data_IF_022577185498
#
_entry.id   IF_022577185498
#
_cell.length_a   1.000
_cell.length_b   1.000
_cell.length_c   1.000
_cell.angle_alpha   90.00
_cell.angle_beta   90.00
_cell.angle_gamma   90.00
#
_symmetry.space_group_name_H-M   'P 1'
#
loop_
_entity.id
_entity.type
_entity.pdbx_description
1 polymer ?
#
# COMPACT_ATOMS: atom_id res chain seq x y z
N UNK A 1 -0.35 35.11 9.71
CA UNK A 1 -0.06 33.95 9.16
C UNK A 1 -0.19 32.60 9.21
N UNK A 2 0.80 32.25 10.09
CA UNK A 2 1.15 31.04 10.52
C UNK A 2 0.21 30.13 11.68
N UNK A 3 -0.53 30.94 12.21
CA UNK A 3 -1.67 30.89 13.55
C UNK A 3 -2.75 30.43 12.76
N UNK A 4 -2.93 30.99 11.13
CA UNK A 4 -4.20 30.72 11.25
C UNK A 4 -4.46 29.30 9.48
N UNK A 5 -3.03 28.95 9.33
CA UNK A 5 -2.62 27.76 8.82
C UNK A 5 -2.66 26.67 9.48
N UNK A 6 -1.83 26.65 10.81
CA UNK A 6 -1.96 25.72 11.82
C UNK A 6 -3.53 25.66 12.28
N UNK A 7 -4.49 26.68 12.42
CA UNK A 7 -6.38 26.45 12.74
C UNK A 7 -6.70 25.95 11.50
N UNK A 8 -6.38 25.90 10.53
CA UNK A 8 -6.98 25.19 9.60
C UNK A 8 -6.59 23.69 9.26
N UNK A 9 -5.06 23.60 9.31
CA UNK A 9 -4.91 21.94 9.44
C UNK A 9 -5.02 21.77 10.20
N UNK A 10 -5.44 21.89 11.58
CA UNK A 10 -5.72 21.41 13.00
C UNK A 10 -7.69 21.16 12.66
N UNK A 11 -8.34 21.39 12.00
CA UNK A 11 -9.61 22.27 11.41
C UNK A 11 -9.78 21.01 10.56
N UNK A 12 -8.74 20.72 9.48
CA UNK A 12 -8.94 19.38 8.38
C UNK A 12 -8.62 18.35 9.57
N UNK A 13 -7.76 18.36 10.66
CA UNK A 13 -7.29 16.87 11.01
C UNK A 13 -8.88 16.74 11.77
N UNK A 14 -9.33 17.31 12.20
CA UNK A 14 -10.32 17.18 13.41
C UNK A 14 -11.50 17.04 12.30
N UNK A 15 -11.93 17.61 11.14
CA UNK A 15 -12.94 17.10 10.21
C UNK A 15 -12.70 15.59 9.71
N UNK A 16 -11.27 15.07 9.54
CA UNK A 16 -10.76 13.82 9.04
C UNK A 16 -11.14 12.64 10.31
N UNK A 17 -10.77 13.39 11.27
CA UNK A 17 -11.25 12.46 12.66
C UNK A 17 -12.74 12.06 12.79
N UNK A 18 -13.67 12.80 12.32
CA UNK A 18 -15.05 12.59 12.47
C UNK A 18 -15.41 11.59 10.84
N UNK A 19 -14.82 11.47 10.00
CA UNK A 19 -15.03 10.21 9.04
C UNK A 19 -14.44 8.91 9.57
N UNK A 20 -14.43 8.35 10.18
CA UNK A 20 -13.92 7.02 10.15
C UNK A 20 -12.66 6.13 8.64
N UNK A 21 -13.98 6.26 7.64
CA UNK A 21 -13.10 6.15 6.55
C UNK A 21 -12.07 7.08 6.18
N UNK A 22 -12.08 8.19 5.62
CA UNK A 22 -11.10 8.96 6.09
C UNK A 22 -9.86 9.04 6.50
N UNK A 23 -9.77 8.97 7.81
CA UNK A 23 -9.33 8.63 8.56
C UNK A 23 -8.59 7.08 8.59
N UNK A 24 -9.20 6.51 8.42
CA UNK A 24 -8.48 4.98 8.43
C UNK A 24 -7.47 4.57 6.95
N UNK A 25 -8.18 5.46 6.05
CA UNK A 25 -7.27 5.82 4.82
C UNK A 25 -5.74 6.55 5.20
N UNK A 26 -6.17 7.60 5.31
CA UNK A 26 -4.97 8.57 5.79
C UNK A 26 -3.99 7.84 6.89
N UNK A 27 -4.55 7.10 7.87
CA UNK A 27 -3.50 6.19 8.24
C UNK A 27 -2.59 5.14 7.62
N UNK A 28 -3.40 4.62 6.61
CA UNK A 28 -2.89 3.61 6.10
C UNK A 28 -1.45 4.14 5.22
N UNK A 29 -2.50 4.92 4.39
CA UNK A 29 -1.44 5.80 3.49
C UNK A 29 -0.02 6.27 4.59
N UNK A 30 -0.30 7.27 5.22
CA UNK A 30 1.18 7.78 6.26
C UNK A 30 2.12 6.53 6.45
N UNK A 31 1.38 5.12 7.40
CA UNK A 31 2.07 4.09 7.76
C UNK A 31 3.21 3.51 6.17
N UNK A 32 2.32 3.19 5.41
CA UNK A 32 3.07 2.45 4.41
C UNK A 32 4.26 3.96 3.61
N UNK A 33 3.64 5.28 3.64
CA UNK A 33 4.99 5.89 2.78
C UNK A 33 6.18 5.98 4.14
N UNK A 34 5.66 5.85 5.32
CA UNK A 34 6.97 5.90 6.50
C UNK A 34 7.81 4.38 6.33
N UNK A 35 6.93 3.52 6.16
CA UNK A 35 7.84 2.26 6.07
C UNK A 35 8.25 1.77 5.17
N UNK A 36 8.10 2.47 3.91
CA UNK A 36 8.53 2.33 2.23
C UNK A 36 9.70 1.84 1.80
N UNK A 37 10.62 2.31 2.81
CA UNK A 37 12.12 2.29 2.92
C UNK A 37 12.61 0.10 2.85
N UNK A 38 11.91 0.22 4.21
CA UNK A 38 11.75 -1.20 4.65
C UNK A 38 10.74 -2.13 3.39
N UNK A 39 9.84 -1.57 3.08
CA UNK A 39 8.89 -2.37 2.22
C UNK A 39 9.08 -2.72 1.17
N UNK A 40 10.00 -1.71 0.58
CA UNK A 40 10.39 -1.54 -0.98
C UNK A 40 11.47 -3.32 -1.33
N UNK A 41 12.35 -2.43 0.41
CA UNK A 41 13.92 -3.96 -0.05
C UNK A 41 13.64 -5.44 0.50
N UNK A 42 12.78 -5.08 1.45
CA UNK A 42 12.24 -6.43 2.28
C UNK A 42 11.22 -6.64 0.87
N UNK A 43 10.00 -6.38 0.54
CA UNK A 43 9.32 -7.03 -0.11
C UNK A 43 9.96 -7.10 -1.82
N UNK A 44 11.35 -6.39 -2.24
CA UNK A 44 11.86 -6.86 -3.35
C UNK A 44 12.35 -7.80 -3.11
N UNK A 45 13.27 -8.30 -1.60
CA UNK A 45 13.87 -9.57 -1.83
C UNK A 45 13.36 -10.82 -1.75
N UNK A 46 12.03 -10.46 -1.17
CA UNK A 46 11.23 -12.14 -0.76
C UNK A 46 10.48 -12.62 -2.26
N UNK A 47 9.96 -11.25 -2.73
CA UNK A 47 9.09 -11.60 -3.81
C UNK A 47 10.05 -11.86 -5.08
N UNK A 48 11.24 -11.28 -5.22
CA UNK A 48 12.34 -11.34 -6.49
C UNK A 48 12.75 -12.87 -6.22
N UNK A 49 12.87 -13.20 -4.81
CA UNK A 49 13.05 -14.52 -5.03
C UNK A 49 12.31 -15.73 -5.10
N UNK A 50 11.23 -15.54 -4.39
CA UNK A 50 9.85 -16.46 -4.94
C UNK A 50 9.73 -16.86 -6.55
N UNK A 51 10.30 -15.48 -7.35
CA UNK A 51 9.85 -15.16 -9.10
C UNK A 51 11.40 -15.95 -9.36
N UNK A 52 12.46 -15.95 -8.92
CA UNK A 52 13.58 -16.56 -9.66
C UNK A 52 13.69 -17.83 -8.94
N UNK A 53 12.74 -18.24 -7.96
CA UNK A 53 12.67 -19.54 -7.93
C UNK A 53 11.24 -20.44 -8.84
N UNK A 54 10.10 -19.76 -8.80
CA UNK A 54 9.31 -20.14 -9.78
C UNK A 54 9.96 -20.08 -11.47
N UNK A 55 10.58 -19.65 -11.59
CA UNK A 55 11.82 -19.46 -13.16
C UNK A 55 12.38 -20.16 -13.66
N UNK A 56 13.03 -20.78 -12.10
CA UNK A 56 13.83 -21.94 -12.17
C UNK A 56 12.95 -23.34 -12.52
N UNK A 57 11.74 -23.37 -11.63
CA UNK A 57 10.73 -24.59 -11.66
C UNK A 57 10.74 -24.43 -13.21
N UNK A 58 10.08 -23.72 -13.48
CA UNK A 58 9.59 -23.84 -14.91
C UNK A 58 10.48 -23.44 -16.12
N UNK A 59 11.57 -23.63 -15.91
CA UNK A 59 13.05 -24.20 -17.01
C UNK A 59 13.35 -25.72 -17.01
N UNK A 60 13.01 -26.22 -15.96
CA UNK A 60 13.28 -27.01 -15.16
C UNK A 60 14.55 -27.35 -15.34
N UNK A 61 15.50 -26.74 -14.46
CA UNK A 61 16.83 -26.00 -14.50
C UNK A 61 17.12 -26.16 -13.02
N UNK A 62 18.79 -26.32 -12.71
CA UNK A 62 19.15 -26.35 -11.52
C UNK A 62 19.52 -25.29 -10.91
N UNK A 63 19.76 -25.47 -9.47
CA UNK A 63 19.97 -23.47 -8.49
C UNK A 63 20.31 -22.55 -9.35
N UNK A 64 21.83 -22.61 -10.17
CA UNK A 64 22.20 -21.55 -10.94
C UNK A 64 21.05 -20.46 -11.31
N UNK A 65 19.87 -21.89 -12.02
CA UNK A 65 19.14 -20.42 -12.31
C UNK A 65 18.83 -19.47 -11.58
N UNK A 66 18.08 -19.82 -10.65
CA UNK A 66 17.75 -19.25 -9.12
C UNK A 66 18.83 -17.66 -8.96
N UNK A 67 19.78 -17.99 -9.43
CA UNK A 67 20.84 -17.05 -8.49
C UNK A 67 20.98 -16.01 -9.81
N UNK A 68 20.99 -16.19 -11.06
CA UNK A 68 21.09 -15.61 -12.46
C UNK A 68 19.75 -14.76 -12.73
N UNK A 69 18.72 -15.50 -11.59
CA UNK A 69 17.62 -14.53 -12.64
C UNK A 69 16.85 -13.92 -11.07
N UNK A 70 17.51 -13.99 -10.01
CA UNK A 70 17.87 -13.14 -8.80
C UNK A 70 17.28 -11.53 -9.17
N UNK A 71 18.54 -11.07 -9.76
CA UNK A 71 18.99 -9.36 -9.84
C UNK A 71 17.70 -9.17 -10.44
N UNK A 72 17.20 -9.68 -12.02
CA UNK A 72 16.53 -9.44 -12.67
C UNK A 72 14.77 -9.46 -11.99
N UNK A 73 14.38 -10.50 -11.49
CA UNK A 73 13.22 -10.23 -10.59
C UNK A 73 13.54 -9.44 -9.45
N UNK A 74 14.50 -9.47 -8.54
CA UNK A 74 14.56 -8.39 -7.40
C UNK A 74 14.27 -7.09 -8.13
N UNK A 75 15.47 -6.60 -9.06
CA UNK A 75 14.92 -5.29 -10.01
C UNK A 75 13.63 -5.10 -10.19
N UNK A 76 12.89 -5.56 -10.93
CA UNK A 76 11.80 -5.51 -11.20
C UNK A 76 10.76 -5.59 -10.13
N UNK A 77 11.17 -6.40 -8.69
CA UNK A 77 10.07 -5.81 -7.85
C UNK A 77 9.94 -5.22 -6.68
N UNK A 78 11.47 -4.18 -6.85
CA UNK A 78 12.05 -3.11 -6.26
C UNK A 78 11.01 -2.15 -7.36
N UNK A 79 11.22 -2.10 -8.57
CA UNK A 79 10.25 -0.72 -9.28
C UNK A 79 8.78 -1.12 -8.90
N UNK A 80 7.94 -2.70 -9.08
CA UNK A 80 6.66 -2.76 -8.59
C UNK A 80 6.39 -1.78 -6.57
N UNK A 81 7.05 -2.53 -5.75
CA UNK A 81 7.21 -1.85 -4.43
C UNK A 81 7.16 -0.40 -4.38
N UNK A 82 8.52 0.18 -5.12
CA UNK A 82 8.53 1.50 -5.51
C UNK A 82 7.09 2.34 -5.61
N UNK A 83 6.50 1.60 -7.25
CA UNK A 83 5.56 2.57 -7.67
C UNK A 83 4.33 2.13 -6.55
N UNK A 84 4.52 0.55 -6.24
CA UNK A 84 2.75 1.06 -4.64
C UNK A 84 3.36 2.05 -4.14
N UNK A 85 4.26 1.95 -3.04
CA UNK A 85 4.84 2.80 -2.03
C UNK A 85 4.43 4.49 -2.49
N UNK A 86 4.60 4.84 -3.81
CA UNK A 86 4.91 6.27 -4.04
C UNK A 86 3.12 6.46 -4.17
N UNK A 87 2.49 5.53 -5.01
CA UNK A 87 0.85 5.74 -4.49
C UNK A 87 0.21 5.65 -3.47
N UNK A 88 0.52 5.39 -2.43
CA UNK A 88 0.13 5.42 -0.89
C UNK A 88 0.75 6.99 -0.74
N UNK A 89 2.16 7.42 -1.12
CA UNK A 89 2.36 9.30 -0.91
C UNK A 89 1.53 10.04 -1.46
N UNK A 90 1.04 9.62 -2.82
CA UNK A 90 0.45 10.75 -3.54
C UNK A 90 -0.89 10.61 -3.09
N UNK A 91 -1.68 9.27 -2.42
CA UNK A 91 -3.08 9.12 -1.96
C UNK A 91 -3.15 9.97 -0.17
N UNK A 92 -1.97 10.05 0.56
CA UNK A 92 -1.61 10.62 1.54
C UNK A 92 -1.94 11.81 1.54
N UNK A 93 -1.47 12.50 0.27
CA UNK A 93 -1.29 14.12 0.46
C UNK A 93 -2.74 14.61 -0.34
N UNK A 94 -3.43 13.04 -1.18
CA UNK A 94 -4.99 13.50 -1.52
C UNK A 94 -5.83 13.20 -0.64
N UNK A 95 -5.24 13.00 0.87
CA UNK A 95 -6.83 13.15 2.04
C UNK A 95 -7.26 13.62 1.68
N UNK A 96 -7.04 15.07 1.90
CA UNK A 96 -8.10 16.28 1.72
C UNK A 96 -8.74 16.16 1.00
N UNK A 97 -8.71 16.12 0.05
CA UNK A 97 -9.81 15.83 -1.02
C UNK A 97 -11.30 15.13 -0.49
N UNK A 98 -10.21 13.62 -0.39
CA UNK A 98 -11.40 12.60 0.13
C UNK A 98 -11.93 13.19 1.16
N UNK A 99 -11.65 13.02 2.28
CA UNK A 99 -12.34 14.06 3.14
C UNK A 99 -13.62 15.33 2.97
N UNK A 100 -13.29 16.26 2.33
CA UNK A 100 -13.94 17.22 1.53
C UNK A 100 -15.40 16.20 0.64
N UNK A 101 -14.99 15.20 -0.18
CA UNK A 101 -16.39 14.58 -1.31
C UNK A 101 -16.72 13.66 -0.17
N UNK A 102 -16.41 12.91 1.20
CA UNK A 102 -17.13 12.61 2.03
C UNK A 102 -17.98 13.33 2.94
N UNK A 103 -18.03 14.85 2.52
CA UNK A 103 -19.17 15.84 3.21
C UNK A 103 -20.06 15.59 2.71
N UNK A 104 -20.21 15.20 1.45
CA UNK A 104 -21.90 14.75 0.86
C UNK A 104 -22.27 13.79 1.36
N UNK A 105 -23.59 13.72 1.67
CA UNK A 105 -24.48 12.40 2.53
C UNK A 105 -24.48 11.66 1.62
N UNK A 106 -24.52 11.86 0.46
CA UNK A 106 -25.01 11.36 -0.74
C UNK A 106 -23.88 10.46 -1.59
N UNK A 107 -22.09 11.14 -1.15
CA UNK A 107 -21.33 10.63 -1.70
C UNK A 107 -20.86 9.78 -1.78
N UNK A 108 -19.86 9.36 -2.64
CA UNK A 108 -19.23 7.48 -2.85
C UNK A 108 -18.60 7.73 -1.56
N UNK A 109 -18.31 6.68 -1.01
CA UNK A 109 -17.69 5.83 0.21
C UNK A 109 -16.49 5.90 -0.66
N UNK A 110 -15.21 6.21 0.10
CA UNK A 110 -13.84 6.41 -0.71
C UNK A 110 -13.11 5.44 -0.14
N UNK A 111 -13.13 4.33 -0.47
CA UNK A 111 -12.20 3.25 0.48
C UNK A 111 -11.13 3.36 0.55
N UNK A 112 -9.65 3.05 1.18
CA UNK A 112 -8.28 2.61 1.19
C UNK A 112 -7.74 1.72 -0.12
N UNK A 113 -6.75 2.47 -0.51
CA UNK A 113 -6.12 1.70 -1.44
C UNK A 113 -5.72 0.58 -0.92
N UNK A 114 -5.84 -0.99 -1.35
CA UNK A 114 -5.90 -2.33 -1.21
C UNK A 114 -4.73 -3.08 -1.94
N UNK A 115 -3.55 -1.87 -2.52
CA UNK A 115 -2.13 -2.69 -3.20
C UNK A 115 -1.57 -3.12 -1.88
N UNK A 116 -1.83 -3.49 -0.73
CA UNK A 116 -0.93 -3.89 0.57
C UNK A 116 -2.02 -3.92 1.59
N UNK A 117 -2.33 -5.92 1.29
CA UNK A 117 -3.84 -6.11 2.42
C UNK A 117 -3.04 -6.81 3.73
N UNK A 118 -4.18 -7.09 4.54
CA UNK A 118 -3.10 -7.85 5.51
C UNK A 118 -3.14 -6.90 6.87
N UNK A 119 -3.22 -5.48 6.85
CA UNK A 119 -3.00 -4.34 7.66
C UNK A 119 -4.31 -4.21 8.71
N UNK A 120 -3.90 -3.91 9.43
CA UNK A 120 -5.20 -3.31 10.76
C UNK A 120 -6.02 -2.15 10.24
N UNK A 121 -5.63 -1.60 9.25
CA UNK A 121 -6.71 -0.67 8.45
C UNK A 121 -7.62 -1.68 7.72
N UNK A 122 -7.31 -2.44 7.33
CA UNK A 122 -8.00 -3.74 6.42
C UNK A 122 -9.00 -3.79 6.91
N UNK A 123 -10.63 -3.98 6.36
CA UNK A 123 -11.54 -5.17 6.95
C UNK A 123 -11.23 -6.44 6.79
N UNK A 124 -11.43 -6.63 7.92
CA UNK A 124 -11.10 -8.47 7.74
C UNK A 124 -11.99 -8.91 7.06
N UNK A 125 -11.44 -9.73 5.64
CA UNK A 125 -12.61 -11.03 4.86
C UNK A 125 -13.40 -11.38 5.80
N UNK A 126 -14.62 -11.32 6.17
CA UNK A 126 -14.96 -12.87 6.44
C UNK A 126 -14.50 -13.78 5.67
N UNK A 127 -14.53 -14.81 6.96
CA UNK A 127 -13.67 -16.22 6.31
C UNK A 127 -13.85 -16.49 4.89
N UNK A 128 -13.16 -16.26 4.06
CA UNK A 128 -13.05 -16.72 2.73
C UNK A 128 -11.69 -17.64 2.65
N UNK A 129 -12.39 -19.15 1.92
CA UNK A 129 -10.98 -20.00 1.97
C UNK A 129 -9.90 -19.84 1.83
N UNK A 130 -8.98 -20.30 2.83
CA UNK A 130 -7.38 -19.45 2.01
C UNK A 130 -7.04 -19.93 1.25
N UNK A 131 -7.46 -20.46 0.13
CA UNK A 131 -6.86 -21.92 -0.66
C UNK A 131 -6.76 -21.14 -2.14
N UNK A 132 -7.06 -20.24 -2.24
CA UNK A 132 -6.42 -19.38 -3.97
C UNK A 132 -5.59 -18.83 -4.03
N UNK A 133 -4.24 -18.19 -2.92
CA UNK A 133 -3.31 -17.53 -3.12
C UNK A 133 -3.56 -16.22 -3.50
N UNK A 134 -4.47 -15.84 -3.97
CA UNK A 134 -4.75 -14.26 -4.91
C UNK A 134 -4.57 -13.23 -3.73
N UNK A 135 -4.01 -13.00 -2.74
CA UNK A 135 -3.85 -12.32 -1.79
C UNK A 135 -2.73 -10.91 -2.05
N UNK A 136 -2.72 -10.24 -3.13
CA UNK A 136 -1.54 -9.24 -3.04
C UNK A 136 -2.31 -8.33 -2.20
#
# INVERSE_FOLDING_TARGET
MKKHLLFALLGSFLMMAASCGTARRAGKDLLITVASPGIILYGAGTDGAADAANIQKGFESGDATQVVFFPFTFTYRLFDHTISCALHALDFVATPFYGLAELNPNGPKIEPLQIYQGTFFDEQPEKGDAETGEGR
#
